data_IF_580672612506
#
_entry.id   IF_580672612506
#
_cell.length_a   1.000
_cell.length_b   1.000
_cell.length_c   1.000
_cell.angle_alpha   90.00
_cell.angle_beta   90.00
_cell.angle_gamma   90.00
#
_symmetry.space_group_name_H-M   'P 1'
#
loop_
_entity.id
_entity.type
_entity.pdbx_description
1 polymer ?
#
# COMPACT_ATOMS: atom_id res chain seq x y z
N UNK A 1 12.83 -58.35 -24.38
CA UNK A 1 11.63 -58.71 -24.30
C UNK A 1 10.90 -57.56 -22.68
N UNK A 2 10.29 -56.97 -22.66
CA UNK A 2 9.81 -55.73 -21.85
C UNK A 2 10.31 -56.02 -20.33
N UNK A 3 10.96 -54.72 -19.77
CA UNK A 3 10.15 -54.54 -18.56
C UNK A 3 10.24 -52.92 -19.06
N UNK A 4 8.71 -52.05 -19.03
CA UNK A 4 8.38 -51.11 -18.55
C UNK A 4 7.73 -51.07 -17.39
N UNK A 5 8.86 -49.57 -16.51
CA UNK A 5 8.47 -48.85 -15.25
C UNK A 5 7.80 -47.69 -15.51
N UNK A 6 6.15 -48.15 -15.58
CA UNK A 6 5.24 -47.39 -15.39
C UNK A 6 5.34 -46.71 -14.27
N UNK A 7 5.88 -45.19 -14.14
CA UNK A 7 5.54 -44.63 -12.91
C UNK A 7 4.06 -43.84 -13.13
N UNK A 8 3.48 -44.38 -12.04
CA UNK A 8 1.96 -43.77 -11.88
C UNK A 8 1.66 -41.94 -10.87
N UNK A 9 2.05 -41.66 -12.01
CA UNK A 9 1.80 -40.05 -11.39
C UNK A 9 0.35 -40.43 -10.47
N UNK A 10 0.97 -39.90 -9.37
CA UNK A 10 -0.02 -39.54 -8.32
C UNK A 10 -0.54 -38.21 -7.71
N UNK A 11 -0.88 -36.99 -8.92
CA UNK A 11 -0.81 -35.91 -8.81
C UNK A 11 -2.49 -35.99 -7.33
N UNK A 12 -1.54 -35.94 -6.17
CA UNK A 12 -2.97 -35.06 -5.01
C UNK A 12 -2.72 -33.68 -5.24
N UNK A 13 -3.25 -32.99 -6.08
CA UNK A 13 -4.25 -31.70 -5.69
C UNK A 13 -4.36 -31.30 -4.45
N UNK A 14 -3.48 -31.12 -3.32
CA UNK A 14 -3.94 -30.44 -2.28
C UNK A 14 -4.68 -29.15 -2.53
N UNK A 15 -5.66 -29.13 -1.96
CA UNK A 15 -6.62 -27.83 -2.37
C UNK A 15 -6.23 -27.21 -0.78
N UNK A 16 -5.12 -26.04 -1.07
CA UNK A 16 -4.63 -25.29 0.35
C UNK A 16 -6.12 -24.76 0.67
N UNK A 17 -6.72 -24.98 1.61
CA UNK A 17 -7.81 -24.35 2.15
C UNK A 17 -7.42 -23.10 2.32
N UNK A 18 -7.94 -21.76 1.77
CA UNK A 18 -7.86 -20.59 1.71
C UNK A 18 -8.68 -20.41 3.11
N UNK A 19 -7.65 -20.42 4.02
CA UNK A 19 -8.54 -19.47 5.47
C UNK A 19 -9.04 -18.15 5.44
N UNK A 20 -10.24 -18.00 5.03
CA UNK A 20 -10.82 -16.45 5.17
C UNK A 20 -10.08 -16.10 6.74
N UNK A 21 -9.31 -15.24 6.34
CA UNK A 21 -8.63 -14.68 7.42
C UNK A 21 -10.03 -14.06 8.22
N UNK A 22 -10.32 -13.87 8.93
CA UNK A 22 -11.38 -13.67 10.54
C UNK A 22 -11.25 -12.16 10.18
N UNK A 23 -11.68 -11.26 9.94
CA UNK A 23 -11.86 -9.93 9.78
C UNK A 23 -11.35 -9.10 11.61
N UNK A 24 -10.90 -8.57 11.53
CA UNK A 24 -10.10 -8.19 13.14
C UNK A 24 -11.59 -7.69 13.65
N UNK A 25 -11.44 -8.40 15.00
CA UNK A 25 -12.46 -7.50 15.91
C UNK A 25 -12.85 -6.00 15.61
N UNK A 26 -11.98 -5.12 15.86
CA UNK A 26 -12.00 -3.68 16.38
C UNK A 26 -12.48 -3.26 14.51
N UNK A 27 -11.69 -4.22 13.24
CA UNK A 27 -12.80 -3.40 11.89
C UNK A 27 -14.06 -3.49 12.33
N UNK A 28 -14.58 -4.89 12.60
CA UNK A 28 -15.84 -5.14 12.48
C UNK A 28 -17.01 -4.07 13.56
N UNK A 29 -16.39 -3.95 14.47
CA UNK A 29 -16.89 -2.88 15.58
C UNK A 29 -17.27 -1.58 14.90
N UNK A 30 -16.15 -1.06 14.12
CA UNK A 30 -15.72 0.00 13.51
C UNK A 30 -16.89 0.66 12.77
N UNK A 31 -16.59 -0.74 11.68
CA UNK A 31 -17.74 -0.75 10.44
C UNK A 31 -19.15 -0.92 10.86
N UNK A 32 -19.56 -1.43 12.09
CA UNK A 32 -20.96 -1.32 12.62
C UNK A 32 -21.38 0.37 12.72
N UNK A 33 -20.12 0.99 13.46
CA UNK A 33 -20.57 1.82 14.07
C UNK A 33 -20.26 3.16 12.73
N UNK A 34 -19.75 3.17 12.00
CA UNK A 34 -19.75 3.45 11.16
C UNK A 34 -21.41 3.73 10.52
N UNK A 35 -21.83 2.41 10.25
CA UNK A 35 -22.73 1.90 9.45
C UNK A 35 -23.83 2.89 10.51
N UNK A 36 -24.09 2.90 11.39
CA UNK A 36 -25.46 2.83 12.04
C UNK A 36 -25.21 4.91 11.53
N UNK A 37 -23.98 5.24 11.95
CA UNK A 37 -23.67 6.89 11.77
C UNK A 37 -24.39 7.02 10.50
N UNK A 38 -24.47 5.99 9.29
CA UNK A 38 -24.92 6.53 8.00
C UNK A 38 -26.37 6.12 7.95
N UNK A 39 -26.64 5.18 8.64
CA UNK A 39 -28.11 4.82 8.49
C UNK A 39 -29.04 6.23 8.81
N UNK A 40 -28.69 6.15 9.82
CA UNK A 40 -29.77 7.86 11.03
C UNK A 40 -29.39 8.71 9.78
N UNK A 41 -28.78 9.30 9.17
CA UNK A 41 -28.47 9.87 7.78
C UNK A 41 -29.64 10.31 6.93
N UNK A 42 -30.38 11.18 6.48
CA UNK A 42 -30.91 11.16 5.46
C UNK A 42 -30.32 11.09 4.06
N UNK A 43 -31.37 10.54 2.80
CA UNK A 43 -30.26 10.21 1.69
C UNK A 43 -29.86 11.34 1.12
N UNK A 44 -29.98 12.76 1.30
CA UNK A 44 -29.57 14.01 0.84
C UNK A 44 -27.89 14.33 1.23
N UNK A 45 -28.16 14.29 2.93
CA UNK A 45 -26.76 14.33 3.55
C UNK A 45 -26.03 13.35 3.05
N UNK A 46 -26.03 12.29 2.74
CA UNK A 46 -25.02 11.09 2.84
C UNK A 46 -24.87 11.69 0.67
N UNK A 47 -25.19 12.35 0.01
CA UNK A 47 -24.86 12.63 -1.16
C UNK A 47 -24.26 13.76 -0.64
N UNK A 48 -24.36 15.19 -0.23
CA UNK A 48 -23.35 16.12 0.06
C UNK A 48 -22.28 15.56 1.07
N UNK A 49 -22.22 14.66 1.49
CA UNK A 49 -20.68 13.85 1.91
C UNK A 49 -20.07 13.18 0.93
N UNK A 50 -20.49 12.29 -0.17
CA UNK A 50 -20.11 11.69 -1.15
C UNK A 50 -19.51 12.75 -2.40
N UNK A 51 -19.99 13.77 -2.38
CA UNK A 51 -19.98 14.54 -3.14
C UNK A 51 -18.42 15.99 -2.66
N UNK A 52 -18.82 16.27 -1.40
CA UNK A 52 -17.64 16.64 -0.29
C UNK A 52 -16.32 15.79 -0.82
N UNK A 53 -16.47 14.77 -0.85
CA UNK A 53 -15.05 13.83 -0.99
C UNK A 53 -14.95 13.63 -2.29
N UNK A 54 -15.83 14.48 -3.49
CA UNK A 54 -15.36 14.32 -5.00
C UNK A 54 -15.41 12.97 -5.16
N UNK A 55 -16.16 12.13 -4.76
CA UNK A 55 -16.63 10.91 -5.28
C UNK A 55 -17.59 11.03 -6.44
N UNK A 56 -17.33 10.80 -7.48
CA UNK A 56 -17.92 10.31 -8.39
C UNK A 56 -18.85 8.83 -8.30
N UNK A 57 -19.17 8.62 -8.02
CA UNK A 57 -20.56 7.98 -8.10
C UNK A 57 -21.98 7.64 -9.21
N UNK A 58 -22.16 6.61 -9.50
CA UNK A 58 -23.25 6.23 -10.44
C UNK A 58 -24.49 7.09 -10.01
N UNK A 59 -25.12 8.07 -11.46
CA UNK A 59 -26.51 8.63 -11.31
C UNK A 59 -27.37 7.52 -10.96
N UNK A 60 -28.35 7.45 -10.04
CA UNK A 60 -29.51 6.96 -9.86
C UNK A 60 -29.41 5.81 -8.33
N UNK A 61 -27.89 5.89 -7.74
CA UNK A 61 -27.52 5.07 -6.93
C UNK A 61 -28.24 5.20 -5.65
N UNK A 62 -28.63 3.94 -5.09
CA UNK A 62 -29.43 4.31 -3.80
C UNK A 62 -28.63 4.45 -2.33
N UNK A 63 -29.68 4.79 -1.59
CA UNK A 63 -29.11 5.25 -0.43
C UNK A 63 -27.61 4.26 0.41
N UNK A 64 -28.65 2.92 0.42
CA UNK A 64 -28.07 2.08 0.82
C UNK A 64 -26.48 1.63 0.30
N UNK A 65 -26.82 1.85 -0.77
CA UNK A 65 -25.04 1.78 -1.97
C UNK A 65 -24.19 2.81 -1.49
N UNK A 66 -24.78 3.94 -1.35
CA UNK A 66 -23.71 5.07 -1.09
C UNK A 66 -23.26 4.83 0.49
N UNK A 67 -23.54 4.41 1.16
CA UNK A 67 -23.83 4.30 3.11
C UNK A 67 -22.53 3.56 2.75
N UNK A 68 -22.52 2.33 2.33
CA UNK A 68 -21.77 1.22 2.41
C UNK A 68 -20.38 1.37 1.53
N UNK A 69 -20.25 2.47 0.46
CA UNK A 69 -19.04 3.43 -0.26
C UNK A 69 -18.42 3.95 0.93
N UNK A 70 -19.64 4.45 1.70
CA UNK A 70 -18.75 5.69 2.87
C UNK A 70 -18.49 4.50 3.78
N UNK A 71 -18.62 4.02 4.27
CA UNK A 71 -18.42 3.15 5.39
C UNK A 71 -17.08 2.17 5.43
N UNK A 72 -16.65 1.91 3.38
CA UNK A 72 -15.55 1.37 3.27
C UNK A 72 -14.13 2.35 3.26
N UNK A 73 -14.83 3.71 2.79
CA UNK A 73 -13.99 5.07 3.07
C UNK A 73 -13.41 5.21 4.17
N UNK A 74 -13.93 5.42 5.10
CA UNK A 74 -14.04 5.65 6.46
C UNK A 74 -13.00 4.54 7.08
N UNK A 75 -13.49 3.42 6.77
CA UNK A 75 -12.79 2.38 7.45
C UNK A 75 -11.39 2.37 7.02
N UNK A 76 -11.07 2.75 5.52
CA UNK A 76 -10.04 2.60 4.84
C UNK A 76 -9.16 4.05 5.58
N UNK A 77 -9.76 4.74 5.58
CA UNK A 77 -9.29 6.35 6.61
C UNK A 77 -8.64 5.86 7.89
N UNK A 78 -9.30 5.41 8.85
CA UNK A 78 -9.34 4.94 10.13
C UNK A 78 -7.83 3.64 10.28
N UNK A 79 -8.06 2.61 9.32
CA UNK A 79 -7.30 1.57 9.51
C UNK A 79 -5.91 1.26 8.63
N UNK A 80 -6.34 1.59 7.35
CA UNK A 80 -5.65 1.28 6.10
C UNK A 80 -4.42 2.79 6.21
N UNK A 81 -4.93 4.07 6.35
CA UNK A 81 -3.83 5.29 6.45
C UNK A 81 -2.87 5.08 7.62
N UNK A 82 -3.44 5.12 8.70
CA UNK A 82 -2.65 4.97 10.02
C UNK A 82 -1.70 3.74 10.24
N UNK A 83 -2.23 2.25 9.90
CA UNK A 83 -1.48 0.94 9.82
C UNK A 83 -0.11 0.97 8.60
N UNK A 84 -0.63 1.56 7.45
CA UNK A 84 0.57 1.56 6.67
C UNK A 84 1.09 2.66 6.00
N UNK A 85 0.87 3.96 6.55
CA UNK A 85 1.65 4.91 6.74
C UNK A 85 2.58 5.28 8.24
N UNK A 86 2.05 4.87 9.64
CA UNK A 86 3.27 5.04 10.63
C UNK A 86 3.02 5.75 11.65
N UNK A 87 1.41 7.34 11.36
CA UNK A 87 1.80 7.76 12.41
C UNK A 87 0.18 7.79 12.94
N UNK A 88 0.08 6.54 13.42
CA UNK A 88 -1.05 5.96 14.11
C UNK A 88 -0.37 6.00 15.57
N UNK A 89 -0.80 6.47 16.58
CA UNK A 89 -0.85 6.41 17.80
C UNK A 89 -1.62 5.32 18.75
N UNK A 90 -1.49 4.03 17.94
CA UNK A 90 -1.80 2.57 18.27
C UNK A 90 -1.18 1.60 18.18
N UNK A 91 -0.27 2.20 16.47
CA UNK A 91 0.81 0.63 16.48
C UNK A 91 2.05 0.02 17.27
N UNK A 92 1.07 -0.76 18.01
CA UNK A 92 2.44 -1.88 18.64
C UNK A 92 3.78 -1.59 18.25
N UNK A 93 4.73 -0.88 18.79
CA UNK A 93 6.21 -1.23 18.57
C UNK A 93 6.12 -1.78 16.62
N UNK A 94 5.95 -1.67 15.78
CA UNK A 94 6.29 -1.44 14.84
C UNK A 94 8.33 -1.51 14.27
N UNK A 95 9.05 -2.75 14.65
CA UNK A 95 10.34 -2.50 15.14
C UNK A 95 10.76 -1.21 13.91
N UNK A 96 10.59 -0.61 12.89
CA UNK A 96 10.75 0.42 12.18
C UNK A 96 10.83 2.08 12.49
N UNK A 97 11.74 2.03 13.62
CA UNK A 97 11.22 3.17 14.64
C UNK A 97 11.78 4.50 13.81
N UNK A 98 11.21 5.09 12.61
CA UNK A 98 11.47 6.28 12.31
C UNK A 98 10.45 6.71 10.76
N UNK A 99 9.43 5.80 10.33
CA UNK A 99 9.18 6.24 8.99
C UNK A 99 7.75 7.38 9.56
N UNK A 100 7.51 8.83 8.96
CA UNK A 100 6.52 8.91 8.77
C UNK A 100 5.57 8.82 7.59
N UNK A 101 3.89 9.22 7.32
CA UNK A 101 3.09 9.19 6.33
C UNK A 101 3.92 9.50 4.97
N UNK A 102 4.80 10.45 5.49
CA UNK A 102 5.06 11.13 3.91
C UNK A 102 6.19 10.31 3.37
N UNK A 103 6.95 9.40 4.34
CA UNK A 103 7.99 9.08 3.72
C UNK A 103 7.85 7.86 2.21
N UNK A 104 6.59 7.20 2.40
CA UNK A 104 5.94 6.07 1.71
C UNK A 104 5.51 7.31 0.31
N UNK A 105 5.53 8.03 0.45
CA UNK A 105 4.73 8.55 -0.86
C UNK A 105 5.49 8.95 -1.56
N UNK A 106 7.14 9.52 -0.90
CA UNK A 106 8.12 10.22 -1.39
C UNK A 106 9.00 8.87 -1.87
N UNK A 107 8.63 7.79 -1.14
CA UNK A 107 9.64 6.29 -1.80
C UNK A 107 8.68 6.01 -2.94
N UNK A 108 7.36 6.44 -3.04
CA UNK A 108 6.80 5.46 -4.54
C UNK A 108 7.36 7.11 -5.54
N UNK A 109 7.26 8.20 -5.49
CA UNK A 109 7.68 9.41 -6.43
C UNK A 109 8.65 8.59 -6.78
N UNK A 110 9.97 8.24 -6.44
CA UNK A 110 11.24 7.89 -6.74
C UNK A 110 11.53 6.34 -7.23
N UNK A 111 10.54 5.50 -6.66
CA UNK A 111 10.37 4.20 -7.51
C UNK A 111 9.99 4.54 -8.94
N UNK A 112 9.33 5.54 -9.33
CA UNK A 112 8.51 5.72 -10.23
C UNK A 112 9.05 7.00 -11.22
N UNK A 113 10.09 7.50 -10.45
CA UNK A 113 10.77 8.44 -11.34
C UNK A 113 11.36 7.88 -12.52
N UNK A 114 11.25 8.26 -14.20
CA UNK A 114 11.70 7.50 -15.29
C UNK A 114 13.22 7.44 -15.18
N UNK A 115 13.86 7.86 -14.65
CA UNK A 115 15.38 7.50 -14.73
C UNK A 115 15.20 6.21 -13.93
N UNK A 116 14.65 5.93 -12.83
CA UNK A 116 14.85 4.96 -11.94
C UNK A 116 13.83 3.98 -12.15
N UNK A 117 12.82 4.19 -13.12
CA UNK A 117 12.07 3.03 -13.55
C UNK A 117 12.81 2.17 -14.49
N UNK A 118 13.72 2.88 -15.77
CA UNK A 118 13.92 2.41 -17.17
C UNK A 118 15.33 1.94 -16.10
N UNK A 119 16.34 2.30 -15.17
CA UNK A 119 17.45 1.42 -14.03
C UNK A 119 16.60 -0.12 -13.44
N UNK A 120 15.35 0.28 -12.88
CA UNK A 120 14.24 -0.93 -12.59
C UNK A 120 14.43 -2.21 -13.53
N UNK A 121 13.84 -1.51 -14.48
CA UNK A 121 13.54 -2.97 -15.74
C UNK A 121 14.96 -3.40 -16.63
N UNK A 122 15.48 -2.25 -16.07
CA UNK A 122 17.62 -3.16 -16.78
C UNK A 122 17.99 -3.53 -15.53
N UNK A 123 17.23 -4.03 -14.35
CA UNK A 123 17.93 -4.90 -13.35
C UNK A 123 16.78 -5.90 -13.17
N UNK A 124 16.15 -6.24 -14.01
CA UNK A 124 15.83 -7.53 -14.47
C UNK A 124 17.03 -8.75 -14.66
N UNK A 125 16.38 -9.80 -13.71
CA UNK A 125 16.57 -11.62 -13.62
C UNK A 125 18.31 -11.57 -14.26
N UNK A 126 19.03 -11.20 -13.98
CA UNK A 126 20.56 -11.95 -13.92
C UNK A 126 21.86 -12.27 -13.15
N UNK A 127 20.89 -12.25 -11.91
CA UNK A 127 21.05 -12.44 -10.58
C UNK A 127 21.23 -14.57 -10.30
N UNK A 128 22.38 -15.04 -9.99
CA UNK A 128 22.31 -16.45 -9.75
C UNK A 128 21.30 -16.83 -8.93
N UNK A 129 21.06 -17.77 -9.53
CA UNK A 129 20.21 -18.43 -7.90
C UNK A 129 20.57 -18.67 -7.12
N UNK A 130 21.53 -18.88 -7.13
CA UNK A 130 23.04 -18.88 -5.46
C UNK A 130 22.79 -17.60 -4.75
N UNK A 131 22.41 -16.54 -5.29
CA UNK A 131 22.67 -15.09 -4.93
C UNK A 131 21.39 -14.80 -4.46
N UNK A 132 20.02 -15.29 -5.15
CA UNK A 132 18.57 -15.31 -4.51
C UNK A 132 18.34 -16.37 -3.52
N UNK A 133 19.15 -17.22 -3.80
CA UNK A 133 18.78 -18.09 -2.09
C UNK A 133 19.33 -17.50 -0.56
N UNK A 134 20.44 -17.00 -0.88
CA UNK A 134 20.67 -16.23 -0.08
C UNK A 134 19.96 -14.28 0.71
N UNK A 135 19.88 -13.95 -0.48
CA UNK A 135 19.13 -12.75 -0.09
C UNK A 135 20.38 -11.76 -0.61
N UNK A 136 21.35 -12.13 -1.15
CA UNK A 136 22.36 -11.45 -1.03
C UNK A 136 22.76 -10.59 -2.44
N UNK A 137 21.59 -10.39 -3.19
CA UNK A 137 21.37 -9.44 -4.18
C UNK A 137 20.32 -8.02 -3.68
N UNK A 138 19.86 -8.24 -2.70
CA UNK A 138 19.28 -7.33 -2.05
C UNK A 138 19.73 -5.84 -1.37
N UNK A 139 21.35 -6.53 -0.66
CA UNK A 139 22.32 -5.45 -0.37
C UNK A 139 23.13 -5.13 -1.17
N UNK A 140 23.45 -5.95 -2.38
CA UNK A 140 24.30 -5.42 -3.08
C UNK A 140 24.04 -4.71 -4.30
N UNK A 141 22.85 -4.77 -4.76
CA UNK A 141 22.44 -4.16 -6.11
C UNK A 141 22.09 -2.61 -6.38
N UNK A 142 23.45 -2.32 -6.86
CA UNK A 142 23.10 -0.13 -7.57
C UNK A 142 21.75 -0.09 -7.30
N UNK A 143 20.87 -0.62 -8.18
CA UNK A 143 19.55 -0.27 -8.14
C UNK A 143 18.75 0.26 -6.48
N UNK A 144 19.19 -0.27 -5.63
CA UNK A 144 18.38 -0.28 -3.70
C UNK A 144 19.68 1.43 -3.97
N UNK A 145 20.82 0.92 -3.79
CA UNK A 145 21.92 2.37 -3.33
C UNK A 145 21.30 3.42 -4.58
N UNK A 146 21.20 3.36 -5.13
CA UNK A 146 20.31 4.25 -6.42
C UNK A 146 18.84 5.17 -5.69
N UNK A 147 18.03 4.62 -5.51
CA UNK A 147 16.83 4.52 -4.70
C UNK A 147 17.39 5.52 -3.44
N UNK A 148 18.36 4.96 -2.36
CA UNK A 148 18.73 5.46 -1.26
C UNK A 148 19.30 6.72 -1.55
N UNK A 149 20.25 6.97 -2.88
CA UNK A 149 21.01 8.37 -3.22
C UNK A 149 19.42 9.46 -3.43
N UNK A 150 18.70 9.17 -4.17
CA UNK A 150 17.71 9.75 -5.11
C UNK A 150 16.39 9.72 -3.91
N UNK A 151 16.29 9.52 -2.69
CA UNK A 151 15.27 9.37 -1.45
C UNK A 151 16.10 10.66 -0.73
N UNK A 152 17.07 10.50 -0.51
CA UNK A 152 18.10 11.26 0.77
C UNK A 152 18.31 12.88 0.84
N UNK A 153 18.07 12.60 -1.08
CA UNK A 153 18.60 14.12 -1.92
C UNK A 153 17.42 14.72 -1.30
N UNK A 154 17.69 16.61 -1.25
CA UNK A 154 16.71 17.46 -1.38
C UNK A 154 16.50 18.15 -2.82
N UNK A 155 15.40 18.14 -2.87
CA UNK A 155 14.88 18.49 -4.20
C UNK A 155 14.16 19.69 -3.91
N UNK A 156 14.14 20.63 -4.96
CA UNK A 156 13.56 21.80 -4.92
C UNK A 156 11.39 21.77 -4.81
N UNK A 157 10.74 22.75 -4.17
CA UNK A 157 9.55 22.33 -3.87
C UNK A 157 8.82 22.05 -4.54
N UNK A 158 8.87 22.52 -5.86
CA UNK A 158 8.27 22.20 -7.24
C UNK A 158 8.88 20.83 -8.00
N UNK A 159 9.48 20.13 -7.58
CA UNK A 159 10.13 18.69 -8.03
C UNK A 159 8.63 17.37 -7.86
N UNK A 160 8.54 17.08 -8.92
CA UNK A 160 7.99 15.52 -8.77
C UNK A 160 8.16 14.44 -7.87
N UNK A 161 9.38 14.75 -7.48
CA UNK A 161 9.13 13.95 -6.02
C UNK A 161 8.54 14.35 -4.84
N UNK A 162 8.11 15.85 -4.67
CA UNK A 162 7.65 16.01 -3.67
C UNK A 162 6.57 16.10 -3.57
N UNK A 163 6.04 16.25 -4.87
CA UNK A 163 4.31 16.29 -5.61
C UNK A 163 3.67 15.44 -5.05
N UNK A 164 2.35 15.61 -4.82
CA UNK A 164 1.46 14.14 -4.99
C UNK A 164 0.83 14.17 -6.29
N UNK A 165 0.80 13.08 -7.10
CA UNK A 165 0.38 13.05 -8.46
C UNK A 165 -1.43 13.11 -8.48
N UNK A 166 -2.21 13.34 -7.65
CA UNK A 166 -3.77 13.78 -7.52
C UNK A 166 -3.63 14.20 -5.64
N UNK A 167 -5.11 15.77 -6.11
CA UNK A 167 -5.37 15.70 -4.66
C UNK A 167 -6.58 14.48 -4.54
N UNK A 168 -6.85 14.24 -3.51
CA UNK A 168 -8.02 13.45 -2.57
C UNK A 168 -7.58 13.31 -1.30
N UNK A 169 -9.09 13.15 -0.73
CA UNK A 169 -9.21 13.55 0.76
C UNK A 169 -8.17 12.33 1.31
N UNK A 170 -8.03 11.25 0.85
CA UNK A 170 -7.24 10.28 1.20
C UNK A 170 -5.52 10.93 1.70
N UNK A 171 -5.42 11.74 0.92
CA UNK A 171 -3.68 12.35 1.52
C UNK A 171 -3.62 13.59 2.10
N UNK A 172 -4.95 13.71 2.60
CA UNK A 172 -4.82 14.99 2.94
C UNK A 172 -4.13 15.20 4.36
N UNK A 173 -3.07 16.41 4.35
CA UNK A 173 -2.31 16.40 5.37
C UNK A 173 -0.84 15.85 5.21
N UNK A 174 -0.81 14.89 3.75
CA UNK A 174 0.69 14.39 3.15
C UNK A 174 1.30 15.14 2.07
N UNK A 175 2.53 15.72 2.86
CA UNK A 175 3.61 16.61 2.47
C UNK A 175 4.83 15.67 2.20
N UNK A 176 4.87 15.46 0.48
CA UNK A 176 6.21 14.14 0.67
C UNK A 176 7.47 15.10 0.45
N UNK A 177 7.65 16.40 0.91
CA UNK A 177 8.87 17.09 0.84
C UNK A 177 9.46 17.22 2.36
N UNK A 178 8.38 16.49 3.19
CA UNK A 178 8.57 16.61 4.86
C UNK A 178 8.81 14.46 4.93
N UNK A 179 10.27 14.55 4.62
CA UNK A 179 10.74 13.36 5.01
C UNK A 179 11.86 12.96 5.86
N UNK A 180 12.28 11.42 6.22
CA UNK A 180 13.01 11.54 6.77
C UNK A 180 14.29 10.66 6.65
N UNK A 181 15.46 11.00 6.50
CA UNK A 181 16.62 10.03 5.90
C UNK A 181 16.57 8.26 6.27
N UNK A 182 16.13 7.05 5.51
CA UNK A 182 15.98 6.02 5.57
C UNK A 182 17.82 5.36 5.20
N UNK A 183 17.78 4.40 5.24
CA UNK A 183 18.88 3.22 4.95
C UNK A 183 18.12 2.44 3.84
N UNK A 184 19.05 1.79 2.77
CA UNK A 184 18.53 1.28 1.53
C UNK A 184 17.66 0.04 2.32
N UNK A 185 18.21 -0.64 3.27
CA UNK A 185 17.52 -1.68 3.79
C UNK A 185 16.16 -1.30 4.22
N UNK A 186 15.91 -0.19 5.02
CA UNK A 186 15.04 0.31 5.72
C UNK A 186 13.79 0.53 4.37
N UNK A 187 14.30 1.37 3.85
CA UNK A 187 13.00 1.86 2.37
C UNK A 187 12.74 0.66 1.63
N UNK A 188 13.56 -0.62 1.84
CA UNK A 188 12.80 -1.95 1.75
C UNK A 188 11.75 -2.44 2.23
N UNK A 189 11.70 -2.26 3.63
CA UNK A 189 11.19 -2.65 4.78
C UNK A 189 9.52 -1.60 4.67
N UNK A 190 9.69 -0.85 3.88
CA UNK A 190 8.51 0.32 4.27
C UNK A 190 7.10 0.04 3.20
#
# INVERSE_FOLDING_TARGET
MQMLLEASDDDDEEDEDVKEEEEPDKIKEARATFRDKYEALSANDIRKMCTAKDLKLKSGMKKGERVEIRVRIDLAAEFFINVVLGDGKGSKKRKVGSRTKHCMYRLLNIVFLDQLAVRFSQSGNKAPRADLDTRAINDRSNFRQDVRAAFVQEYPEEHEVNELFMTHYLFEGITPSVFKPHSAEKLFDM
#
